data_IF_336940101587
#
_entry.id   IF_336940101587
#
_cell.length_a   1.000
_cell.length_b   1.000
_cell.length_c   1.000
_cell.angle_alpha   90.00
_cell.angle_beta   90.00
_cell.angle_gamma   90.00
#
_symmetry.space_group_name_H-M   'P 1'
#
loop_
_entity.id
_entity.type
_entity.pdbx_description
1 polymer ?
#
# COMPACT_ATOMS: atom_id res chain seq x y z
N UNK A 1 -12.05 22.55 17.87
CA UNK A 1 -13.19 21.75 17.05
C UNK A 1 -13.98 22.66 17.98
N UNK A 2 -15.76 22.93 17.71
CA UNK A 2 -16.71 23.35 18.59
C UNK A 2 -17.95 22.08 18.18
N UNK A 3 -18.70 22.45 18.92
CA UNK A 3 -20.08 21.52 18.86
C UNK A 3 -20.70 22.77 18.31
N UNK A 4 -21.69 21.85 17.07
CA UNK A 4 -23.08 22.94 16.21
C UNK A 4 -24.22 23.14 17.15
N UNK A 5 -25.12 24.02 16.53
CA UNK A 5 -26.33 24.02 16.83
C UNK A 5 -27.05 22.12 17.00
N UNK A 6 -26.69 21.66 16.23
CA UNK A 6 -26.86 19.71 16.85
C UNK A 6 -26.33 18.91 17.19
N UNK A 7 -25.11 19.72 17.94
CA UNK A 7 -24.81 18.94 18.72
C UNK A 7 -23.58 18.20 18.03
N UNK A 8 -23.37 18.46 16.35
CA UNK A 8 -22.16 17.54 16.06
C UNK A 8 -21.09 18.06 16.09
N UNK A 9 -20.03 17.67 16.21
CA UNK A 9 -18.20 18.23 16.59
C UNK A 9 -18.10 18.66 14.96
N UNK A 10 -17.76 19.85 14.91
CA UNK A 10 -17.22 20.37 13.66
C UNK A 10 -15.60 21.24 13.66
N UNK A 11 -15.14 20.85 12.93
CA UNK A 11 -13.79 21.33 12.93
C UNK A 11 -13.48 23.14 12.37
N UNK A 12 -12.90 23.83 12.86
CA UNK A 12 -13.04 25.16 12.98
C UNK A 12 -11.66 25.14 12.42
N UNK A 13 -10.23 24.48 12.35
CA UNK A 13 -8.93 25.38 12.49
C UNK A 13 -8.08 24.03 12.34
N UNK A 14 -6.47 24.24 12.31
CA UNK A 14 -5.44 23.47 12.39
C UNK A 14 -4.75 24.52 13.64
N UNK A 15 -3.84 23.76 14.80
CA UNK A 15 -2.92 24.08 15.27
C UNK A 15 -1.48 23.76 14.61
N UNK A 16 -0.78 24.23 14.59
CA UNK A 16 0.59 24.00 14.06
C UNK A 16 1.90 24.75 14.73
N UNK A 17 3.16 24.32 14.52
CA UNK A 17 4.38 24.31 14.83
C UNK A 17 5.03 25.02 13.65
N UNK A 18 5.47 26.27 13.99
CA UNK A 18 6.63 26.63 12.86
C UNK A 18 7.78 27.38 14.10
N UNK A 19 8.66 26.95 13.59
CA UNK A 19 9.92 27.71 14.13
C UNK A 19 10.09 27.83 15.98
N UNK A 20 9.62 27.03 16.31
CA UNK A 20 8.75 26.69 17.58
C UNK A 20 7.66 27.65 18.27
N UNK A 21 6.92 28.55 17.45
CA UNK A 21 6.08 29.53 17.77
C UNK A 21 4.76 28.56 17.35
N UNK A 22 4.06 28.53 18.00
CA UNK A 22 2.58 27.80 18.03
C UNK A 22 1.70 28.64 17.81
N UNK A 23 0.90 28.23 16.30
CA UNK A 23 -0.25 29.04 15.56
C UNK A 23 -1.48 28.63 15.78
N UNK A 24 -2.94 29.19 15.48
CA UNK A 24 -3.81 28.13 14.76
C UNK A 24 -4.19 29.31 13.62
N UNK A 25 -4.48 28.29 12.55
CA UNK A 25 -5.36 28.81 11.49
C UNK A 25 -6.68 28.38 11.55
N UNK A 26 -7.84 29.13 11.21
CA UNK A 26 -9.23 29.38 10.90
C UNK A 26 -9.40 28.41 9.47
N UNK A 27 -10.36 27.75 9.54
CA UNK A 27 -10.77 27.18 7.88
C UNK A 27 -12.50 27.99 8.49
N UNK A 28 -12.76 28.97 6.81
CA UNK A 28 -14.41 28.97 6.83
C UNK A 28 -15.24 27.91 6.39
N UNK A 29 -15.22 26.96 5.73
CA UNK A 29 -15.95 25.75 4.90
C UNK A 29 -15.35 24.88 5.90
N UNK A 30 -14.00 24.09 5.22
CA UNK A 30 -13.79 22.75 6.00
C UNK A 30 -12.29 22.39 6.26
N UNK A 31 -11.85 21.46 6.88
CA UNK A 31 -10.29 21.33 7.20
C UNK A 31 -10.24 19.61 6.66
N UNK A 32 -9.43 19.40 5.72
CA UNK A 32 -9.33 18.44 5.36
C UNK A 32 -7.47 18.17 5.50
N UNK A 33 -8.22 16.34 5.95
CA UNK A 33 -6.71 15.80 6.64
C UNK A 33 -6.32 14.97 5.48
N UNK A 34 -5.22 15.29 5.22
CA UNK A 34 -4.40 14.61 4.23
C UNK A 34 -2.80 14.84 4.35
N UNK A 35 -2.88 13.99 5.79
CA UNK A 35 -1.13 13.63 5.88
C UNK A 35 -0.28 12.12 5.62
N UNK A 36 -1.31 11.49 4.82
CA UNK A 36 -0.54 10.18 4.72
C UNK A 36 -1.39 9.10 5.88
N UNK A 37 -0.94 8.15 5.31
CA UNK A 37 -1.46 7.18 6.04
C UNK A 37 -1.03 6.87 7.39
N UNK A 38 0.44 7.45 7.79
CA UNK A 38 0.64 7.26 9.27
C UNK A 38 0.36 8.91 9.71
N UNK A 39 0.65 9.51 9.40
CA UNK A 39 0.17 11.28 10.04
C UNK A 39 -1.32 11.49 10.50
N UNK A 40 -2.30 10.88 9.15
CA UNK A 40 -3.67 11.45 9.23
C UNK A 40 -4.42 10.88 10.41
N UNK A 41 -3.96 9.48 10.69
CA UNK A 41 -5.02 8.78 11.88
C UNK A 41 -4.30 9.74 13.36
N UNK A 42 -3.06 9.42 13.54
CA UNK A 42 -2.32 10.72 14.34
C UNK A 42 -2.68 11.86 14.77
N UNK A 43 -3.34 13.27 13.72
CA UNK A 43 -3.60 14.55 14.27
C UNK A 43 -4.95 14.34 14.07
N UNK A 44 -5.79 13.17 13.76
CA UNK A 44 -7.19 12.90 14.31
C UNK A 44 -7.59 12.09 15.80
N UNK A 45 -6.49 11.17 15.94
CA UNK A 45 -5.90 11.13 17.47
C UNK A 45 -5.79 11.94 18.72
N UNK A 46 -4.75 12.55 18.13
CA UNK A 46 -4.68 13.98 19.07
C UNK A 46 -5.40 15.05 18.82
N UNK A 47 -6.23 15.34 17.92
CA UNK A 47 -7.96 16.26 18.31
C UNK A 47 -8.81 15.28 18.94
N UNK A 48 -8.46 14.22 19.41
CA UNK A 48 -9.61 13.57 20.13
C UNK A 48 -10.55 12.41 19.80
N UNK A 49 -10.22 12.52 17.90
CA UNK A 49 -11.07 11.48 17.48
C UNK A 49 -10.22 10.11 17.29
N UNK A 50 -10.81 8.93 17.81
CA UNK A 50 -10.30 7.94 18.12
C UNK A 50 -10.73 6.66 18.58
N UNK A 51 -10.16 5.80 19.25
CA UNK A 51 -10.60 4.70 20.78
C UNK A 51 -10.33 5.75 21.59
N UNK A 52 -12.02 5.55 22.25
CA UNK A 52 -12.38 6.38 23.64
C UNK A 52 -11.19 5.89 25.12
N UNK A 53 -11.01 4.73 24.98
CA UNK A 53 -10.50 4.19 26.09
C UNK A 53 -8.85 4.35 25.72
N UNK A 54 -8.09 4.30 24.65
CA UNK A 54 -6.67 4.98 24.51
C UNK A 54 -6.81 6.26 24.89
N UNK A 55 -7.61 6.78 24.14
CA UNK A 55 -7.17 8.56 24.61
C UNK A 55 -7.37 8.72 25.69
N UNK A 56 -8.74 8.28 26.58
CA UNK A 56 -8.67 8.75 27.65
C UNK A 56 -7.35 7.98 28.68
N UNK A 57 -6.68 7.09 28.62
CA UNK A 57 -5.32 6.26 28.72
C UNK A 57 -4.51 7.48 28.48
N UNK A 58 -4.23 7.98 27.31
CA UNK A 58 -3.01 9.66 27.23
C UNK A 58 -4.03 10.71 27.66
N UNK A 59 -4.69 10.51 28.46
CA UNK A 59 -4.85 12.35 28.84
C UNK A 59 -5.51 13.24 27.66
N UNK A 60 -5.69 12.42 26.34
CA UNK A 60 -6.96 13.23 25.54
C UNK A 60 -8.26 13.12 25.62
N UNK A 61 -8.90 14.74 25.88
CA UNK A 61 -10.03 14.62 25.60
C UNK A 61 -10.82 13.53 24.84
N UNK A 62 -12.09 13.25 24.94
CA UNK A 62 -12.56 12.37 23.33
C UNK A 62 -13.81 13.12 23.18
N UNK A 63 -13.20 13.51 22.07
CA UNK A 63 -14.62 13.73 20.48
C UNK A 63 -15.93 13.47 20.00
N UNK A 64 -14.85 12.55 19.49
CA UNK A 64 -15.50 11.35 19.01
C UNK A 64 -14.87 10.21 18.84
N UNK A 65 -15.87 9.01 19.83
CA UNK A 65 -14.85 7.41 19.90
C UNK A 65 -15.25 6.64 18.29
N UNK A 66 -13.98 6.35 18.17
CA UNK A 66 -13.91 5.80 16.86
C UNK A 66 -13.04 4.69 16.70
N UNK A 67 -12.95 3.51 16.98
CA UNK A 67 -11.81 2.33 17.26
C UNK A 67 -11.67 2.02 16.09
N UNK A 68 -11.94 2.80 15.05
CA UNK A 68 -10.95 2.09 13.42
C UNK A 68 -9.99 2.99 13.30
N UNK A 69 -10.10 4.80 14.10
CA UNK A 69 -8.57 5.30 13.58
C UNK A 69 -7.72 4.78 13.96
N UNK A 70 -6.55 4.92 13.07
CA UNK A 70 -5.40 4.30 13.43
C UNK A 70 -4.73 3.39 12.83
N UNK A 71 -5.94 2.36 12.55
CA UNK A 71 -6.21 0.89 12.59
C UNK A 71 -6.46 0.52 10.90
N UNK A 72 -6.19 -0.94 10.47
CA UNK A 72 -6.72 -1.22 9.45
C UNK A 72 -5.27 -0.81 8.45
N UNK A 73 -4.10 -0.99 9.10
CA UNK A 73 -2.60 0.04 8.27
C UNK A 73 -2.67 -1.61 7.64
N UNK A 74 -2.69 -1.76 6.08
CA UNK A 74 -2.13 -2.70 5.19
C UNK A 74 -1.04 -2.23 4.66
N UNK A 75 -0.23 -3.14 4.50
CA UNK A 75 1.16 -2.98 3.48
C UNK A 75 1.55 -3.85 2.80
N UNK A 76 2.31 -3.83 1.67
CA UNK A 76 2.95 -5.17 1.10
C UNK A 76 4.15 -5.86 1.63
N UNK A 77 4.34 -6.62 2.26
CA UNK A 77 5.49 -7.07 2.61
C UNK A 77 6.53 -6.79 1.31
N UNK A 78 7.68 -6.51 1.14
CA UNK A 78 8.19 -6.94 0.09
C UNK A 78 10.10 -6.97 0.56
N UNK A 79 10.33 -7.99 0.04
CA UNK A 79 11.85 -8.75 0.01
C UNK A 79 12.69 -8.77 -1.22
N UNK A 80 13.91 -8.16 -0.80
CA UNK A 80 14.77 -7.92 -2.62
C UNK A 80 15.45 -8.69 -2.23
N UNK A 81 15.73 -9.88 -3.20
CA UNK A 81 16.96 -10.88 -3.49
C UNK A 81 17.62 -9.88 -4.94
N UNK A 82 18.96 -9.74 -4.35
CA UNK A 82 20.11 -9.57 -5.26
C UNK A 82 21.12 -10.70 -5.67
N UNK A 83 21.42 -10.86 -7.04
CA UNK A 83 22.01 -12.03 -7.54
C UNK A 83 23.51 -11.07 -8.07
N UNK A 84 24.18 -11.44 -8.00
CA UNK A 84 25.36 -11.21 -8.75
C UNK A 84 25.63 -11.34 -10.58
N UNK A 85 25.56 -10.64 -11.47
CA UNK A 85 25.11 -10.71 -12.73
C UNK A 85 26.52 -10.07 -13.52
N UNK A 86 26.81 -10.81 -14.84
CA UNK A 86 27.72 -10.51 -15.48
C UNK A 86 27.06 -10.46 -17.19
N UNK A 87 27.45 -9.31 -17.95
CA UNK A 87 26.71 -9.22 -19.41
C UNK A 87 26.02 -8.04 -19.51
N UNK A 88 25.34 -7.71 -20.56
CA UNK A 88 24.41 -6.26 -20.93
C UNK A 88 23.51 -6.09 -20.24
N UNK A 89 23.27 -7.23 -19.62
CA UNK A 89 21.85 -6.68 -18.53
C UNK A 89 21.83 -6.27 -16.89
N UNK A 90 23.23 -6.12 -16.49
CA UNK A 90 24.01 -5.80 -15.64
C UNK A 90 23.62 -4.15 -14.89
N UNK A 91 23.39 -3.28 -15.79
CA UNK A 91 22.87 -2.12 -15.68
C UNK A 91 21.44 -1.91 -15.64
N UNK A 92 20.41 -2.56 -15.62
CA UNK A 92 18.79 -2.51 -15.21
C UNK A 92 18.81 -3.62 -14.19
N UNK A 93 18.25 -2.46 -13.30
CA UNK A 93 17.44 -2.78 -11.75
C UNK A 93 16.29 -4.40 -12.07
N UNK A 94 16.56 -5.88 -12.50
CA UNK A 94 15.16 -6.19 -12.17
C UNK A 94 15.34 -6.54 -10.62
N UNK A 95 13.73 -5.92 -10.77
CA UNK A 95 13.29 -6.80 -8.86
C UNK A 95 12.31 -7.93 -9.68
N UNK A 96 12.79 -9.09 -9.21
CA UNK A 96 11.97 -9.86 -8.83
C UNK A 96 11.65 -10.57 -7.68
N UNK A 97 10.25 -10.32 -7.95
CA UNK A 97 8.98 -10.46 -6.74
C UNK A 97 8.58 -12.38 -7.45
N UNK A 98 9.08 -13.18 -5.78
CA UNK A 98 8.69 -14.30 -6.34
C UNK A 98 7.87 -14.88 -4.79
N UNK A 99 6.51 -14.95 -5.40
CA UNK A 99 5.20 -15.22 -4.47
C UNK A 99 5.81 -16.81 -3.82
N UNK A 100 6.43 -16.83 -2.95
CA UNK A 100 7.22 -18.22 -1.95
C UNK A 100 5.26 -19.27 -2.16
N UNK A 101 5.93 -20.24 -2.73
CA UNK A 101 4.68 -21.41 -2.76
C UNK A 101 4.26 -21.52 -1.41
N UNK A 102 2.95 -21.72 -0.58
CA UNK A 102 2.70 -22.34 0.40
C UNK A 102 2.37 -23.65 0.44
N UNK A 103 3.40 -24.26 -0.11
CA UNK A 103 2.59 -26.24 -0.35
C UNK A 103 1.74 -26.34 0.27
N UNK A 104 1.49 -26.70 1.92
CA UNK A 104 1.10 -26.45 2.73
C UNK A 104 -0.20 -26.28 2.42
N UNK A 105 -0.40 -24.83 2.95
CA UNK A 105 -1.91 -24.52 2.60
C UNK A 105 -2.24 -24.90 0.87
N UNK A 106 -1.91 -24.59 -0.14
CA UNK A 106 -2.21 -24.67 -1.24
C UNK A 106 -2.42 -26.22 -1.94
N UNK A 107 -2.09 -27.09 -1.17
CA UNK A 107 -2.39 -28.52 -1.03
C UNK A 107 -3.50 -28.89 -0.63
N UNK A 108 -3.69 -28.28 0.63
CA UNK A 108 -5.10 -28.63 1.49
C UNK A 108 -6.12 -28.52 0.37
N UNK A 109 -7.60 -29.28 1.05
CA UNK A 109 -8.60 -28.87 0.27
C UNK A 109 -9.71 -27.51 0.34
N UNK A 110 -8.96 -26.82 1.70
CA UNK A 110 -9.19 -25.17 2.14
C UNK A 110 -8.46 -24.84 1.36
N UNK A 111 -7.38 -24.63 0.57
CA UNK A 111 -6.35 -23.83 -0.09
C UNK A 111 -6.93 -23.26 -1.04
N UNK A 112 -7.40 -24.95 -1.71
CA UNK A 112 -7.50 -25.13 -3.14
C UNK A 112 -9.06 -24.36 -3.12
N UNK A 113 -10.43 -24.14 -2.41
CA UNK A 113 -11.45 -23.82 -2.43
C UNK A 113 -11.20 -22.17 -2.55
N UNK A 114 -10.55 -21.70 -1.35
CA UNK A 114 -10.57 -20.34 -1.41
C UNK A 114 -9.67 -19.81 -2.90
N UNK A 115 -8.49 -20.67 -3.18
CA UNK A 115 -8.32 -20.23 -4.62
C UNK A 115 -9.08 -20.46 -5.66
N UNK A 116 -9.66 -21.15 -5.70
CA UNK A 116 -11.03 -21.32 -6.63
C UNK A 116 -11.84 -19.97 -6.20
N UNK A 117 -12.22 -19.30 -5.35
CA UNK A 117 -13.10 -18.66 -5.25
C UNK A 117 -12.86 -17.31 -5.66
N UNK A 118 -11.46 -17.02 -5.30
CA UNK A 118 -10.46 -16.18 -5.98
C UNK A 118 -10.24 -15.30 -7.21
N UNK A 119 -10.46 -17.06 -8.04
CA UNK A 119 -10.14 -16.65 -9.33
C UNK A 119 -11.54 -16.64 -10.01
N UNK A 120 -12.53 -16.98 -9.62
CA UNK A 120 -14.10 -17.12 -10.12
C UNK A 120 -14.06 -15.22 -10.19
N UNK A 121 -14.05 -14.68 -8.53
CA UNK A 121 -14.24 -13.15 -7.86
C UNK A 121 -13.63 -12.43 -9.46
N UNK A 122 -12.37 -12.49 -9.70
CA UNK A 122 -11.69 -11.74 -10.41
C UNK A 122 -12.03 -12.31 -12.22
N UNK A 123 -12.33 -13.31 -12.62
CA UNK A 123 -13.00 -12.91 -14.09
C UNK A 123 -14.24 -12.18 -13.91
N UNK A 124 -14.97 -12.30 -12.92
CA UNK A 124 -15.68 -11.38 -13.15
C UNK A 124 -16.61 -9.77 -12.98
N UNK A 125 -15.13 -9.56 -13.03
CA UNK A 125 -14.53 -7.82 -13.00
C UNK A 125 -14.02 -7.17 -14.05
N UNK A 126 -14.21 -8.69 -15.05
CA UNK A 126 -13.29 -8.27 -16.62
C UNK A 126 -14.18 -7.33 -17.21
N UNK A 127 -13.98 -5.80 -17.79
CA UNK A 127 -14.73 -5.36 -19.13
C UNK A 127 -13.79 -5.52 -20.17
N UNK A 128 -14.37 -6.57 -21.09
CA UNK A 128 -13.60 -7.47 -21.79
C UNK A 128 -13.85 -6.32 -23.26
N UNK A 129 -13.21 -5.26 -22.96
CA UNK A 129 -12.91 -4.11 -24.24
C UNK A 129 -11.53 -3.89 -24.93
N UNK A 130 -10.59 -4.68 -24.72
CA UNK A 130 -9.78 -4.83 -25.22
C UNK A 130 -9.15 -6.06 -25.36
N UNK A 131 -9.67 -7.22 -25.30
CA UNK A 131 -8.34 -8.65 -26.23
C UNK A 131 -10.06 -9.57 -26.68
N UNK A 132 -9.27 -10.38 -27.47
CA UNK A 132 -10.07 -11.71 -27.68
C UNK A 132 -10.84 -12.84 -26.60
N UNK A 133 -11.50 -13.55 -26.75
CA UNK A 133 -11.67 -14.12 -25.97
C UNK A 133 -11.05 -14.94 -25.99
N UNK A 134 -10.21 -15.85 -26.98
CA UNK A 134 -9.70 -16.67 -27.18
C UNK A 134 -7.97 -16.64 -26.13
N UNK A 135 -7.69 -15.22 -25.98
CA UNK A 135 -6.38 -14.50 -25.43
C UNK A 135 -7.10 -14.88 -24.04
N UNK A 136 -8.03 -14.12 -23.53
CA UNK A 136 -8.57 -14.04 -22.50
C UNK A 136 -8.07 -15.37 -21.54
N UNK A 137 -8.94 -16.17 -22.63
CA UNK A 137 -9.20 -18.00 -22.05
C UNK A 137 -7.83 -18.50 -21.22
N UNK A 138 -6.87 -18.42 -22.98
CA UNK A 138 -5.66 -18.89 -22.36
C UNK A 138 -5.17 -18.26 -21.59
N UNK A 139 -5.18 -16.80 -21.23
CA UNK A 139 -4.11 -16.13 -20.21
C UNK A 139 -4.88 -16.84 -18.85
N UNK A 140 -5.93 -16.59 -18.59
CA UNK A 140 -6.40 -17.39 -17.58
C UNK A 140 -6.15 -18.73 -17.15
N UNK A 141 -5.94 -19.66 -18.43
CA UNK A 141 -5.57 -20.73 -18.21
C UNK A 141 -4.31 -21.12 -17.82
N UNK A 142 -3.07 -19.62 -18.00
CA UNK A 142 -1.48 -19.91 -17.52
C UNK A 142 -1.80 -18.66 -16.23
N UNK A 143 -2.30 -17.92 -15.98
CA UNK A 143 -2.27 -17.78 -14.75
C UNK A 143 -2.73 -18.69 -13.37
N UNK A 144 -4.21 -19.62 -13.82
CA UNK A 144 -4.45 -20.87 -13.26
C UNK A 144 -3.26 -21.85 -12.64
N UNK A 145 -2.19 -22.22 -13.76
CA UNK A 145 -1.41 -23.09 -13.88
C UNK A 145 -0.10 -22.44 -13.12
N UNK A 146 0.04 -21.54 -13.29
CA UNK A 146 0.74 -20.80 -12.41
C UNK A 146 0.60 -20.98 -11.25
N UNK A 147 -0.34 -20.24 -10.66
CA UNK A 147 -0.56 -19.99 -9.01
C UNK A 147 -1.11 -21.34 -8.37
N UNK A 148 -1.17 -22.42 -9.25
CA UNK A 148 -1.42 -23.83 -8.76
C UNK A 148 -0.72 -24.83 -8.51
N UNK A 149 0.34 -23.84 -9.05
CA UNK A 149 1.57 -25.09 -9.41
C UNK A 149 2.01 -25.44 -7.54
N UNK A 150 2.28 -26.42 -7.25
CA UNK A 150 2.36 -26.55 -5.26
C UNK A 150 4.02 -26.86 -5.46
N UNK A 151 4.84 -26.78 -6.55
CA UNK A 151 6.33 -27.06 -6.73
C UNK A 151 7.01 -25.75 -7.27
N UNK A 152 6.35 -25.34 -7.74
CA UNK A 152 7.00 -24.33 -8.44
C UNK A 152 6.70 -22.92 -7.56
N UNK A 153 7.40 -22.25 -7.68
CA UNK A 153 7.79 -20.60 -7.35
C UNK A 153 6.99 -19.75 -7.97
N UNK A 154 5.57 -19.61 -8.26
CA UNK A 154 5.20 -18.42 -8.88
C UNK A 154 5.55 -17.40 -8.71
N UNK A 155 6.56 -16.94 -9.41
CA UNK A 155 7.18 -15.57 -9.61
C UNK A 155 6.53 -14.80 -10.68
N UNK A 156 5.47 -14.04 -9.80
CA UNK A 156 5.58 -12.64 -10.93
C UNK A 156 6.44 -11.71 -11.09
N UNK A 157 6.97 -11.74 -12.30
CA UNK A 157 8.64 -11.30 -12.37
C UNK A 157 8.05 -10.07 -13.01
N UNK A 158 7.59 -8.89 -12.21
CA UNK A 158 7.50 -7.59 -12.43
C UNK A 158 8.75 -7.10 -12.79
N UNK A 159 9.05 -6.98 -14.15
CA UNK A 159 9.87 -6.22 -15.02
C UNK A 159 9.37 -4.89 -14.95
N UNK A 160 9.91 -3.43 -13.80
CA UNK A 160 9.63 -2.36 -14.57
C UNK A 160 10.86 -1.65 -14.57
N UNK A 161 11.50 -0.69 -15.17
CA UNK A 161 12.97 -0.03 -15.59
C UNK A 161 12.60 0.91 -14.07
N UNK A 162 12.95 0.09 -13.34
CA UNK A 162 13.72 0.45 -11.95
C UNK A 162 15.40 0.98 -12.40
N UNK A 163 15.32 2.48 -12.69
CA UNK A 163 16.76 2.81 -12.68
C UNK A 163 16.86 3.08 -11.32
N UNK A 164 17.92 2.58 -10.56
CA UNK A 164 18.46 2.09 -9.16
C UNK A 164 20.07 1.86 -10.17
N UNK A 165 20.30 3.77 -9.61
CA UNK A 165 21.98 3.76 -10.22
C UNK A 165 22.65 3.45 -9.00
N UNK A 166 22.97 2.12 -8.91
CA UNK A 166 24.16 1.66 -7.71
C UNK A 166 25.16 1.25 -9.22
N UNK A 167 27.02 1.85 -8.12
CA UNK A 167 28.06 1.53 -8.56
C UNK A 167 28.48 0.17 -8.39
N UNK A 168 29.69 -0.44 -9.03
CA UNK A 168 29.74 -1.97 -8.93
C UNK A 168 30.26 -1.90 -7.18
N UNK A 169 29.87 -0.92 -6.73
CA UNK A 169 30.61 -1.43 -4.77
C UNK A 169 29.18 -1.57 -4.11
N UNK A 170 28.15 -1.25 -4.53
CA UNK A 170 27.04 -1.28 -4.08
C UNK A 170 25.96 0.40 -3.66
N UNK A 171 27.32 1.59 -3.88
CA UNK A 171 26.69 3.34 -3.40
C UNK A 171 25.68 3.32 -4.39
N UNK A 172 25.28 4.54 -4.07
CA UNK A 172 24.21 5.29 -5.38
C UNK A 172 25.06 5.54 -6.18
N UNK A 173 24.89 5.72 -7.11
CA UNK A 173 26.11 6.49 -8.06
C UNK A 173 25.29 7.56 -8.50
N UNK A 174 26.38 8.49 -9.54
CA UNK A 174 26.01 10.11 -9.53
C UNK A 174 24.68 10.36 -10.71
N UNK A 175 23.87 11.19 -10.60
CA UNK A 175 22.83 11.84 -11.39
C UNK A 175 23.53 11.95 -13.14
N UNK A 176 23.46 11.32 -14.60
CA UNK A 176 24.20 11.40 -15.57
C UNK A 176 24.06 12.69 -15.96
N UNK A 177 25.40 13.21 -16.65
CA UNK A 177 25.17 14.54 -17.13
C UNK A 177 24.50 14.36 -18.22
N UNK A 178 22.94 15.26 -17.79
CA UNK A 178 22.05 15.87 -19.24
C UNK A 178 20.95 15.61 -19.46
N UNK A 179 19.58 15.79 -19.10
CA UNK A 179 18.73 16.19 -19.50
C UNK A 179 18.10 17.82 -19.17
N UNK A 180 18.37 18.74 -19.53
CA UNK A 180 17.40 19.50 -19.09
C UNK A 180 16.15 19.40 -19.82
N UNK A 181 15.36 19.50 -18.94
CA UNK A 181 14.00 19.79 -19.66
C UNK A 181 14.04 20.69 -20.99
#
# INVERSE_FOLDING_TARGET
MIRDKYGDIVATGVQYTKNGETSIVHARKEVIVSAGTFHSPKILELSGIGDADLLRSLGIDVAIDNLHVGENLQAHPYCTMAFEQEGPFTKSGLNATAQLPLPSYLMSSHGKSELDKVFKQSCERSELGKTTAAFAKAHETFVHSVMSSPTEAAALYYSFPGFAMLEGEGGMADIPPGSKN
#
